data_IF_927196703000
#
_entry.id   IF_927196703000
#
_cell.length_a   1.000
_cell.length_b   1.000
_cell.length_c   1.000
_cell.angle_alpha   90.00
_cell.angle_beta   90.00
_cell.angle_gamma   90.00
#
_symmetry.space_group_name_H-M   'P 1'
#
loop_
_entity.id
_entity.type
_entity.pdbx_description
1 polymer ?
#
# COMPACT_ATOMS: atom_id res chain seq x y z
N UNK A 1 -7.28 13.83 6.08
CA UNK A 1 -8.14 12.05 5.46
C UNK A 1 -8.45 11.25 5.93
N UNK A 2 -9.56 10.78 6.09
CA UNK A 2 -9.95 10.09 7.34
C UNK A 2 -9.39 8.66 7.06
N UNK A 3 -8.93 8.07 7.63
CA UNK A 3 -8.64 6.19 7.26
C UNK A 3 -9.19 5.45 8.25
N UNK A 4 -9.38 4.17 8.04
CA UNK A 4 -10.10 3.14 8.73
C UNK A 4 -8.97 2.47 9.25
N UNK A 5 -9.17 2.17 10.95
CA UNK A 5 -7.53 1.68 11.44
C UNK A 5 -7.65 0.25 11.11
N UNK A 6 -7.47 -0.65 10.84
CA UNK A 6 -7.40 -2.14 10.86
C UNK A 6 -6.15 -2.74 11.90
N UNK A 7 -6.97 -3.63 12.39
CA UNK A 7 -6.12 -4.14 13.89
C UNK A 7 -6.15 -5.63 14.04
N UNK A 8 -5.87 -6.67 15.17
CA UNK A 8 -6.13 -7.90 15.30
C UNK A 8 -7.31 -8.11 15.60
N UNK A 9 -8.18 -7.21 15.92
CA UNK A 9 -9.82 -6.93 16.85
C UNK A 9 -10.90 -6.66 15.27
N UNK A 10 -10.51 -6.32 14.11
CA UNK A 10 -11.55 -5.86 12.86
C UNK A 10 -11.16 -6.80 12.22
N UNK A 11 -10.49 -7.19 11.54
CA UNK A 11 -9.53 -7.38 9.84
C UNK A 11 -10.26 -8.10 9.06
N UNK A 12 -11.15 -8.93 10.08
CA UNK A 12 -11.99 -10.05 9.43
C UNK A 12 -13.30 -9.25 8.63
N UNK A 13 -13.29 -7.84 9.22
CA UNK A 13 -14.56 -6.93 8.48
C UNK A 13 -13.67 -6.71 6.90
N UNK A 14 -12.58 -7.11 7.08
CA UNK A 14 -11.98 -6.36 5.47
C UNK A 14 -11.72 -7.47 4.42
N UNK A 15 -11.71 -8.46 4.87
CA UNK A 15 -11.48 -9.75 3.74
C UNK A 15 -11.30 -9.99 2.45
N UNK A 16 -12.16 -9.07 2.66
CA UNK A 16 -13.12 -8.85 0.79
C UNK A 16 -12.64 -7.23 0.23
N UNK A 17 -11.83 -6.75 0.40
CA UNK A 17 -11.93 -5.39 0.22
C UNK A 17 -11.05 -5.49 -1.47
N UNK A 18 -11.85 -4.95 -1.91
CA UNK A 18 -11.30 -4.64 -3.41
C UNK A 18 -9.94 -3.72 -3.98
N UNK A 19 -8.70 -4.43 -3.56
CA UNK A 19 -7.61 -3.49 -3.29
C UNK A 19 -6.97 -3.42 -4.58
N UNK A 20 -6.75 -1.71 -4.66
CA UNK A 20 -6.55 -0.90 -6.09
C UNK A 20 -4.99 -0.78 -5.78
N UNK A 21 -4.79 -0.42 -4.36
CA UNK A 21 -3.08 0.02 -4.11
C UNK A 21 -2.93 -0.46 -2.74
N UNK A 22 -1.74 -0.68 -2.69
CA UNK A 22 -1.08 -0.85 -1.24
C UNK A 22 0.19 -0.59 -1.13
N UNK A 23 0.46 0.34 0.41
CA UNK A 23 1.69 0.59 0.55
C UNK A 23 1.94 -0.06 1.77
N UNK A 24 3.64 -0.80 1.80
CA UNK A 24 4.38 -1.72 2.78
C UNK A 24 5.50 -0.64 3.09
N UNK A 25 5.50 -0.37 4.36
CA UNK A 25 6.77 -0.05 5.16
C UNK A 25 7.50 -1.09 6.16
N UNK A 26 8.78 -1.14 5.81
CA UNK A 26 9.36 -2.17 6.69
C UNK A 26 9.85 -1.04 8.58
N UNK A 27 9.42 -2.35 9.43
CA UNK A 27 9.82 -2.05 10.71
C UNK A 27 11.08 -0.76 11.12
N UNK A 28 11.57 -1.08 9.89
CA UNK A 28 12.60 0.29 10.22
C UNK A 28 12.83 1.38 9.20
N UNK A 29 11.73 1.55 8.59
CA UNK A 29 11.45 2.72 7.44
C UNK A 29 11.71 3.75 8.23
N UNK A 30 11.49 5.11 7.05
CA UNK A 30 11.28 6.56 7.62
C UNK A 30 9.86 6.62 7.55
N UNK A 31 9.12 7.59 8.64
CA UNK A 31 7.87 8.21 8.20
C UNK A 31 7.11 7.12 9.19
N UNK A 32 6.28 5.75 8.31
CA UNK A 32 5.75 5.27 9.39
C UNK A 32 5.79 3.69 9.27
N UNK A 33 7.03 3.37 10.30
CA UNK A 33 7.62 2.13 10.56
C UNK A 33 6.68 0.93 10.69
N UNK A 34 6.59 -0.16 10.17
CA UNK A 34 5.70 -1.23 10.30
C UNK A 34 4.30 -0.96 9.55
N UNK A 35 4.08 0.78 9.18
CA UNK A 35 2.85 1.00 8.65
C UNK A 35 2.34 0.40 7.01
N UNK A 36 1.21 -0.39 6.59
CA UNK A 36 0.50 -0.30 5.43
C UNK A 36 -0.42 0.36 5.37
N UNK A 37 -0.69 0.87 4.39
CA UNK A 37 -1.58 2.38 3.84
C UNK A 37 -2.49 1.40 2.69
N UNK A 38 -3.78 1.14 3.03
CA UNK A 38 -4.61 0.36 1.78
C UNK A 38 -5.49 0.88 1.18
N UNK A 39 -5.61 0.74 -0.11
CA UNK A 39 -6.74 1.60 -1.09
C UNK A 39 -7.73 0.90 -1.80
N UNK A 40 -9.05 0.52 -1.31
CA UNK A 40 -9.75 -0.01 -2.28
C UNK A 40 -10.35 0.71 -3.47
N UNK A 41 -10.98 0.03 -4.45
CA UNK A 41 -11.63 0.68 -5.67
C UNK A 41 -12.54 2.17 -5.43
N UNK A 42 -13.09 2.00 -4.36
CA UNK A 42 -13.96 3.11 -3.94
C UNK A 42 -13.61 3.86 -3.37
N UNK A 43 -11.66 4.23 -3.19
CA UNK A 43 -11.27 5.33 -2.54
C UNK A 43 -11.38 5.20 -1.34
N UNK A 44 -11.35 4.25 -0.72
CA UNK A 44 -11.52 4.32 0.87
C UNK A 44 -9.82 4.09 1.14
N UNK A 45 -9.81 4.75 1.98
CA UNK A 45 -8.10 4.35 2.82
C UNK A 45 -8.35 3.81 3.96
N UNK A 46 -7.28 2.67 4.44
CA UNK A 46 -7.36 1.52 5.40
C UNK A 46 -6.00 2.04 5.80
N UNK A 47 -5.30 1.85 7.01
CA UNK A 47 -4.01 2.34 7.75
C UNK A 47 -4.22 0.69 8.65
N UNK A 48 -2.94 -0.45 8.60
CA UNK A 48 -2.71 -1.17 9.65
C UNK A 48 -1.38 -0.98 10.11
N UNK A 49 -0.75 -1.28 11.03
CA UNK A 49 0.89 -1.47 11.42
C UNK A 49 0.49 -3.06 12.06
N UNK A 50 2.10 -3.39 11.85
CA UNK A 50 2.73 -4.56 12.65
C UNK A 50 3.31 -4.42 13.24
N UNK A 51 4.29 -2.83 13.58
CA UNK A 51 5.75 -3.21 14.15
C UNK A 51 4.89 -2.03 16.08
N UNK A 52 4.47 -1.25 15.58
CA UNK A 52 3.89 -0.17 16.33
C UNK A 52 2.06 -0.12 16.72
N UNK A 53 1.66 -0.10 17.97
CA UNK A 53 0.39 0.10 18.58
C UNK A 53 -0.18 -0.81 19.18
N UNK A 54 -1.02 -0.56 19.78
CA UNK A 54 -1.74 -1.11 21.13
C UNK A 54 -2.59 -2.88 20.27
N UNK A 55 -2.84 -2.67 19.49
CA UNK A 55 -3.29 -3.79 18.63
C UNK A 55 -2.69 -4.06 17.59
N UNK A 56 -1.53 -4.39 17.52
CA UNK A 56 -0.72 -4.92 16.24
C UNK A 56 -1.15 -5.68 15.09
N UNK A 57 -0.97 -5.43 14.27
CA UNK A 57 -2.05 -6.34 13.09
C UNK A 57 -1.01 -7.90 12.84
N UNK A 58 -1.72 -8.96 12.90
CA UNK A 58 -0.46 -10.37 12.62
C UNK A 58 -0.10 -10.67 10.85
N UNK A 59 1.00 -10.95 11.12
CA UNK A 59 0.64 -11.54 9.52
C UNK A 59 -0.08 -12.08 9.07
N UNK A 60 -0.61 -13.17 9.49
CA UNK A 60 -1.89 -14.19 8.95
C UNK A 60 -3.15 -13.14 9.22
N UNK A 61 -3.38 -12.11 9.58
CA UNK A 61 -3.85 -11.75 9.09
C UNK A 61 -3.70 -10.40 8.08
N UNK A 62 -2.81 -9.56 8.28
CA UNK A 62 -2.57 -8.76 7.20
C UNK A 62 -2.70 -9.77 5.66
N UNK A 63 -2.41 -11.21 5.60
CA UNK A 63 -2.81 -11.67 4.63
C UNK A 63 -4.23 -11.83 3.72
N UNK A 64 -5.18 -12.33 4.92
CA UNK A 64 -6.12 -12.32 4.69
C UNK A 64 -7.09 -11.02 4.35
N UNK A 65 -6.53 -9.75 4.76
CA UNK A 65 -7.00 -8.68 3.84
C UNK A 65 -5.85 -8.65 2.74
N UNK A 66 -5.12 -8.57 2.74
CA UNK A 66 -4.53 -8.28 1.63
C UNK A 66 -3.97 -9.64 0.84
N UNK A 67 -4.22 -10.22 0.35
CA UNK A 67 -4.30 -11.87 -0.13
C UNK A 67 -2.72 -11.74 -1.03
N UNK A 68 -2.58 -10.99 -2.53
CA UNK A 68 -1.24 -10.50 -2.38
C UNK A 68 -0.11 -10.55 -1.59
N UNK A 69 -0.20 -10.40 -0.18
CA UNK A 69 0.70 -10.46 0.39
C UNK A 69 1.65 -11.69 1.14
N UNK A 70 0.77 -12.96 0.33
CA UNK A 70 1.72 -13.74 0.21
C UNK A 70 2.66 -14.18 -0.31
N UNK A 71 3.00 -13.59 -1.82
CA UNK A 71 3.58 -13.67 -3.08
C UNK A 71 4.58 -12.27 -2.57
N UNK A 72 4.15 -11.95 -1.55
CA UNK A 72 5.88 -10.82 -1.36
C UNK A 72 6.82 -11.52 -0.66
N UNK A 73 7.91 -10.92 -1.58
CA UNK A 73 9.32 -11.51 -1.80
C UNK A 73 10.36 -10.11 -0.86
N UNK A 74 10.72 -10.54 0.63
CA UNK A 74 11.23 -9.30 1.04
C UNK A 74 12.72 -9.94 1.35
N UNK A 75 13.26 -8.95 0.63
CA UNK A 75 15.13 -9.23 0.99
C UNK A 75 15.23 -7.97 2.05
N UNK A 76 16.72 -7.64 2.28
CA UNK A 76 17.25 -7.06 3.25
C UNK A 76 16.99 -5.21 2.13
N UNK A 77 17.12 -5.52 1.03
CA UNK A 77 17.02 -4.17 0.16
C UNK A 77 16.03 -4.26 -1.19
N UNK A 78 14.95 -5.43 -1.08
CA UNK A 78 13.90 -4.95 -1.94
C UNK A 78 12.26 -5.75 -1.21
N UNK A 79 11.37 -5.19 -1.36
CA UNK A 79 10.36 -5.95 -1.77
C UNK A 79 9.78 -5.73 -2.67
N UNK A 80 9.44 -7.38 -2.97
CA UNK A 80 8.42 -7.01 -4.83
C UNK A 80 7.79 -8.39 -4.78
N UNK A 81 6.69 -8.58 -5.80
CA UNK A 81 5.56 -9.45 -6.26
C UNK A 81 6.07 -10.35 -7.25
N UNK A 82 6.46 -11.27 -7.39
CA UNK A 82 5.98 -12.35 -9.07
C UNK A 82 5.00 -11.98 -9.59
N UNK A 83 3.49 -12.01 -8.47
CA UNK A 83 2.56 -11.84 -9.16
C UNK A 83 2.29 -10.20 -9.86
N UNK A 84 2.35 -10.66 -11.70
CA UNK A 84 2.12 -10.06 -12.58
C UNK A 84 1.23 -9.08 -13.30
N UNK A 85 0.31 -9.48 -11.42
CA UNK A 85 -1.45 -8.62 -11.85
C UNK A 85 -1.28 -6.84 -10.87
N UNK A 86 0.43 -6.63 -10.32
CA UNK A 86 0.83 -5.54 -9.78
C UNK A 86 2.20 -5.20 -10.26
N UNK A 87 2.32 -3.69 -10.02
CA UNK A 87 3.14 -3.01 -10.34
C UNK A 87 3.87 -2.59 -8.65
N UNK A 88 5.38 -3.16 -8.42
CA UNK A 88 5.93 -2.81 -7.70
C UNK A 88 6.82 -1.65 -7.66
N UNK A 89 6.42 -0.45 -6.67
CA UNK A 89 7.23 0.74 -6.98
C UNK A 89 7.87 1.11 -5.90
N UNK A 90 9.64 1.35 -6.23
CA UNK A 90 10.61 1.68 -4.31
C UNK A 90 10.02 3.27 -4.32
N UNK A 91 9.39 3.51 -3.28
CA UNK A 91 8.92 4.91 -2.35
C UNK A 91 10.65 4.92 -1.34
N UNK A 92 11.97 4.03 -1.93
CA UNK A 92 12.82 4.85 -0.98
C UNK A 92 12.81 4.71 0.79
N UNK A 93 14.04 4.26 1.34
CA UNK A 93 14.16 4.29 2.86
C UNK A 93 13.05 3.68 3.48
N UNK A 94 13.22 2.47 2.76
CA UNK A 94 12.17 1.11 2.95
C UNK A 94 10.86 0.83 2.79
N UNK A 95 10.15 1.92 2.18
CA UNK A 95 9.13 2.28 1.83
C UNK A 95 8.85 1.37 0.28
N UNK A 96 7.72 0.73 0.24
CA UNK A 96 7.17 -0.26 -1.22
C UNK A 96 5.38 0.43 -1.06
N UNK A 97 5.63 0.25 -2.81
CA UNK A 97 4.01 0.78 -3.27
C UNK A 97 4.11 -0.67 -4.16
N UNK A 98 2.45 -1.27 -3.66
CA UNK A 98 1.76 -2.11 -4.82
C UNK A 98 0.57 -1.57 -5.39
N UNK A 99 0.86 -1.67 -6.45
CA UNK A 99 -0.69 -1.18 -7.75
C UNK A 99 -0.85 -2.01 -8.61
N UNK A 100 -2.23 -2.32 -8.24
CA UNK A 100 -2.97 -3.11 -9.41
C UNK A 100 -2.85 -2.94 -10.51
N UNK A 101 -2.83 -3.63 -11.48
CA UNK A 101 -3.03 -3.46 -13.32
C UNK A 101 -3.98 -3.11 -13.51
N UNK A 102 -4.78 -3.02 -13.16
CA UNK A 102 -6.12 -2.44 -13.26
C UNK A 102 -6.48 -0.74 -13.65
N UNK A 103 -5.35 -0.21 -12.32
CA UNK A 103 -4.68 1.45 -12.59
C UNK A 103 -3.91 1.47 -12.44
N UNK A 104 -3.24 0.68 -12.92
CA UNK A 104 -1.25 0.96 -12.93
C UNK A 104 -0.72 1.95 -13.92
N UNK A 105 -1.87 1.98 -15.01
CA UNK A 105 -1.37 2.62 -16.39
C UNK A 105 -1.48 4.15 -16.27
N UNK A 106 -3.29 4.24 -15.59
CA UNK A 106 -3.25 5.50 -15.30
C UNK A 106 -2.49 5.95 -14.19
N UNK A 107 -1.98 5.46 -12.94
CA UNK A 107 -1.25 5.57 -12.11
C UNK A 107 0.65 6.64 -12.69
N UNK A 108 1.09 5.53 -13.53
CA UNK A 108 2.37 5.86 -14.28
C UNK A 108 2.12 7.35 -15.17
N UNK A 109 0.91 7.19 -15.74
CA UNK A 109 0.81 8.20 -16.79
C UNK A 109 0.73 9.78 -15.57
N UNK A 110 0.00 9.57 -14.55
CA UNK A 110 0.07 10.92 -13.41
C UNK A 110 1.52 11.07 -13.08
N UNK A 111 2.16 9.74 -12.61
CA UNK A 111 3.44 9.94 -12.14
C UNK A 111 4.81 10.22 -13.38
N UNK A 112 4.47 10.12 -14.42
CA UNK A 112 5.40 10.82 -15.72
C UNK A 112 5.14 12.50 -15.69
N UNK A 113 3.40 12.74 -15.50
CA UNK A 113 3.12 14.22 -15.84
C UNK A 113 3.42 14.89 -14.56
N UNK A 114 3.77 14.66 -13.69
CA UNK A 114 3.49 15.22 -12.14
C UNK A 114 4.86 15.62 -11.83
N UNK A 115 6.05 14.97 -12.68
CA UNK A 115 7.33 15.39 -12.49
C UNK A 115 8.26 15.13 -10.92
N UNK A 116 7.59 13.40 -10.32
CA UNK A 116 8.21 13.38 -9.33
C UNK A 116 9.79 12.93 -9.85
N UNK A 117 11.06 13.71 -9.85
CA UNK A 117 11.99 13.20 -9.84
C UNK A 117 13.03 12.87 -9.08
N UNK A 118 12.30 12.93 -7.39
CA UNK A 118 12.92 12.22 -6.38
C UNK A 118 12.00 11.11 -5.81
N UNK A 119 12.45 10.12 -5.32
CA UNK A 119 11.63 8.60 -4.67
C UNK A 119 10.51 9.38 -3.27
N UNK A 120 11.45 10.51 -2.59
CA UNK A 120 10.88 11.06 -1.49
C UNK A 120 9.36 12.00 -2.16
N UNK A 121 9.50 12.68 -3.38
CA UNK A 121 8.09 13.37 -3.96
C UNK A 121 7.34 12.20 -4.07
N UNK A 122 7.85 11.24 -4.44
CA UNK A 122 6.59 10.10 -4.99
C UNK A 122 5.75 9.74 -3.54
N UNK A 123 6.73 9.20 -3.00
CA UNK A 123 6.26 8.97 -1.30
C UNK A 123 5.84 9.68 -0.80
N UNK A 124 5.45 10.58 -0.94
CA UNK A 124 4.19 12.08 -0.23
C UNK A 124 3.39 12.36 -1.39
N UNK A 125 3.32 11.56 -2.41
CA UNK A 125 2.02 12.31 -3.47
C UNK A 125 1.57 10.67 -3.56
N UNK A 126 2.14 9.62 -3.60
CA UNK A 126 1.57 8.55 -4.13
C UNK A 126 0.12 8.29 -3.57
N UNK A 127 -0.41 8.48 -2.62
CA UNK A 127 -1.88 8.27 -2.11
C UNK A 127 -2.65 8.93 -2.44
N UNK A 128 -2.59 10.22 -3.03
CA UNK A 128 -3.13 11.42 -3.77
C UNK A 128 -2.81 11.10 -5.34
N UNK A 129 -2.44 10.47 -6.19
CA UNK A 129 -2.40 10.31 -7.39
C UNK A 129 -3.23 9.21 -7.53
N UNK A 130 -3.13 7.97 -6.47
CA UNK A 130 -4.51 6.78 -6.79
C UNK A 130 -5.32 7.33 -6.63
N UNK A 131 -5.75 8.20 -5.18
CA UNK A 131 -7.21 8.82 -5.52
C UNK A 131 -8.02 9.36 -6.18
N UNK A 132 -6.64 10.30 -7.08
CA UNK A 132 -7.19 10.80 -8.29
C UNK A 132 -7.57 10.49 -9.46
N UNK A 133 -7.27 8.91 -9.87
CA UNK A 133 -7.07 8.09 -10.65
C UNK A 133 -8.36 7.22 -10.65
N UNK A 134 -9.02 6.79 -9.21
CA UNK A 134 -10.07 6.24 -9.01
C UNK A 134 -11.50 7.26 -9.15
N UNK A 135 -12.39 6.15 -9.55
CA UNK A 135 -13.59 6.99 -9.83
C UNK A 135 -14.28 7.94 -9.01
N UNK A 136 -14.34 8.98 -9.66
CA UNK A 136 -15.41 9.96 -8.50
C UNK A 136 -16.88 9.58 -8.03
N UNK A 137 -17.11 8.46 -7.03
CA UNK A 137 -18.57 8.24 -6.42
C UNK A 137 -19.41 10.02 -5.97
#
# INVERSE_FOLDING_TARGET
MNRIEIDELNYQDYQHLDIVAFSFARGGAMGDPGGIIIVDSDGQVYHANYCYGRHTIKSEHIKAVIPVFEDLRISLTTCKTENTNWLTVDLGYGNYLFVSKTISKAFSREVEAGDYETVGALYKRWLRIVLKILPQR
#
